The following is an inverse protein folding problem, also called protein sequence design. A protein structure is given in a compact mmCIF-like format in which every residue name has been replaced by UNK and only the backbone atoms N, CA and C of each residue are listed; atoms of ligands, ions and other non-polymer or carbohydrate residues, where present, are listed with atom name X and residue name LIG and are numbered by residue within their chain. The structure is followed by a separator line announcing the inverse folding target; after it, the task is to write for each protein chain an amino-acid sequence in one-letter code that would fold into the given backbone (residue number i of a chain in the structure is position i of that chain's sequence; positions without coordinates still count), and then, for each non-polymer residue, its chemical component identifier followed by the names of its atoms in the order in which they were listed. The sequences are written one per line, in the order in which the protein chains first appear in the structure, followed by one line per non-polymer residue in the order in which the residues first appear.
data_IF_504247602617
#
_entry.id   IF_504247602617
#
_cell.length_a   1.000
_cell.length_b   1.000
_cell.length_c   1.000
_cell.angle_alpha   90.00
_cell.angle_beta   90.00
_cell.angle_gamma   90.00
#
_symmetry.space_group_name_H-M   'P 1'
#
loop_
_entity.id
_entity.type
_entity.pdbx_description
1 polymer ?
#
# COMPACT_ATOMS: atom_id res chain seq x y z
N UNK A 1 15.15 -26.27 25.01
CA UNK A 1 15.20 -25.15 24.21
C UNK A 1 15.90 -23.57 24.75
N UNK A 2 17.08 -23.43 24.15
CA UNK A 2 17.90 -22.01 25.37
C UNK A 2 16.64 -21.02 24.19
N UNK A 3 15.95 -20.03 24.93
CA UNK A 3 15.52 -19.21 24.50
C UNK A 3 16.04 -17.93 23.59
N UNK A 4 15.68 -17.20 23.31
CA UNK A 4 16.78 -16.37 22.46
C UNK A 4 16.06 -14.52 23.80
N UNK A 5 17.59 -14.66 24.35
CA UNK A 5 17.72 -13.52 24.86
C UNK A 5 16.75 -12.07 24.60
N UNK A 6 16.30 -11.85 25.16
CA UNK A 6 15.56 -10.30 24.23
C UNK A 6 16.85 -9.28 23.89
N UNK A 7 18.01 -9.09 25.11
CA UNK A 7 19.30 -8.22 24.12
C UNK A 7 19.89 -9.36 22.86
N UNK A 8 19.54 -10.22 22.63
CA UNK A 8 19.91 -11.05 21.34
C UNK A 8 18.83 -10.44 20.68
N UNK A 9 17.63 -10.34 20.27
CA UNK A 9 16.96 -10.28 19.12
C UNK A 9 16.68 -8.68 19.06
N UNK A 10 16.93 -7.31 20.42
CA UNK A 10 17.38 -6.19 19.76
C UNK A 10 18.54 -5.45 19.19
N UNK A 11 19.84 -6.84 19.27
CA UNK A 11 21.27 -6.70 18.56
C UNK A 11 20.80 -7.00 17.12
N UNK A 12 19.87 -8.22 16.94
CA UNK A 12 19.31 -8.62 15.73
C UNK A 12 18.58 -7.63 14.82
N UNK A 13 17.94 -7.14 15.52
CA UNK A 13 17.06 -5.56 14.95
C UNK A 13 17.59 -4.56 14.73
N UNK A 14 18.93 -4.42 15.60
CA UNK A 14 19.49 -3.17 15.25
C UNK A 14 20.73 -2.77 14.59
N UNK A 15 21.23 -4.25 14.31
CA UNK A 15 22.42 -4.40 12.83
C UNK A 15 21.50 -4.23 12.09
N UNK A 16 21.11 -4.11 11.02
CA UNK A 16 19.86 -4.10 10.17
C UNK A 16 19.40 -2.22 10.31
N UNK A 17 19.91 -1.16 11.04
CA UNK A 17 19.47 0.30 10.56
C UNK A 17 19.78 -0.15 9.25
N UNK A 18 19.16 -0.53 8.03
CA UNK A 18 19.01 0.09 7.15
C UNK A 18 18.18 1.38 7.55
N UNK A 19 18.39 2.55 7.11
CA UNK A 19 18.03 3.52 7.24
C UNK A 19 17.27 3.87 6.32
N UNK A 20 15.96 3.29 6.69
CA UNK A 20 15.15 3.62 5.83
C UNK A 20 14.57 5.36 6.36
N UNK A 21 15.31 6.19 5.98
CA UNK A 21 15.00 7.51 6.04
C UNK A 21 13.58 6.94 5.44
N UNK A 22 12.52 7.37 6.15
CA UNK A 22 11.31 7.88 5.95
C UNK A 22 11.83 9.39 5.47
N UNK A 23 11.90 9.45 4.48
CA UNK A 23 12.23 10.81 3.40
C UNK A 23 10.57 10.98 3.47
N UNK A 24 9.79 11.61 4.10
CA UNK A 24 8.58 12.80 3.79
C UNK A 24 9.17 13.09 2.62
N UNK A 25 8.92 12.36 1.68
CA UNK A 25 8.87 13.17 0.20
C UNK A 25 7.90 14.17 -0.15
N UNK A 26 7.75 14.88 0.47
CA UNK A 26 7.24 16.48 0.05
C UNK A 26 7.34 15.74 -1.89
N UNK A 27 6.37 16.40 -2.31
CA UNK A 27 5.86 15.46 -3.95
C UNK A 27 7.21 16.07 -4.89
N UNK A 28 8.29 16.82 -4.54
CA UNK A 28 9.52 17.15 -5.05
C UNK A 28 10.71 16.04 -5.43
N UNK A 29 10.30 15.12 -4.65
CA UNK A 29 11.56 14.04 -4.70
C UNK A 29 11.43 12.97 -5.39
N UNK A 30 9.98 13.14 -6.44
CA UNK A 30 9.67 11.86 -7.57
C UNK A 30 10.50 12.39 -8.68
N UNK A 31 11.05 13.36 -8.91
CA UNK A 31 11.74 13.94 -10.03
C UNK A 31 13.09 13.31 -10.16
N UNK A 32 13.93 12.09 -9.55
CA UNK A 32 15.26 11.85 -10.21
C UNK A 32 14.91 11.38 -11.61
N UNK A 33 16.23 11.75 -12.69
CA UNK A 33 15.80 11.26 -13.71
C UNK A 33 16.55 9.78 -13.94
N UNK A 34 16.43 8.85 -13.69
CA UNK A 34 17.01 7.64 -13.47
C UNK A 34 15.57 6.72 -12.97
N UNK A 35 15.33 5.66 -13.92
CA UNK A 35 14.50 4.34 -13.40
C UNK A 35 14.48 3.80 -11.68
N UNK A 36 14.08 4.45 -11.38
CA UNK A 36 14.09 4.34 -9.57
C UNK A 36 13.98 2.58 -9.65
N UNK A 37 14.39 2.03 -8.89
CA UNK A 37 14.65 0.45 -8.91
C UNK A 37 13.43 0.53 -7.86
N UNK A 38 13.20 0.85 -7.04
CA UNK A 38 12.13 0.74 -6.04
C UNK A 38 10.86 1.52 -5.92
N UNK A 39 9.98 1.09 -5.94
CA UNK A 39 8.70 2.43 -5.82
C UNK A 39 7.98 1.70 -4.29
N UNK A 40 8.58 2.84 -3.08
CA UNK A 40 7.57 2.84 -2.16
C UNK A 40 6.57 4.15 -2.35
N UNK A 41 5.21 3.52 -1.66
CA UNK A 41 4.17 5.10 -1.81
C UNK A 41 3.14 4.61 -0.40
N UNK A 42 2.33 6.02 -0.35
CA UNK A 42 1.34 5.84 0.92
C UNK A 42 0.35 6.64 0.02
N UNK A 43 -0.85 6.16 -0.22
CA UNK A 43 -1.61 6.86 -0.42
C UNK A 43 -2.73 6.77 0.33
N UNK A 44 -4.10 8.20 0.13
CA UNK A 44 -5.44 7.57 1.14
C UNK A 44 -6.68 8.57 0.56
N UNK A 45 -7.65 8.15 1.31
CA UNK A 45 -8.97 8.88 0.51
C UNK A 45 -10.07 8.67 2.01
N UNK A 46 -10.82 9.64 1.59
CA UNK A 46 -11.91 9.44 2.38
C UNK A 46 -13.23 8.90 1.96
N UNK A 47 -13.75 7.83 2.20
CA UNK A 47 -15.09 7.68 1.14
C UNK A 47 -16.25 7.18 1.84
N UNK A 48 -17.41 7.16 1.35
CA UNK A 48 -18.93 7.45 2.35
C UNK A 48 -19.07 6.07 2.28
N UNK A 49 -19.67 6.05 3.86
CA UNK A 49 -20.42 4.52 3.98
C UNK A 49 -22.07 4.75 3.08
N UNK A 50 -22.49 4.43 2.62
CA UNK A 50 -23.86 4.73 2.35
C UNK A 50 -24.54 3.37 2.77
N UNK A 51 -25.79 3.02 2.80
CA UNK A 51 -26.63 4.45 3.26
C UNK A 51 -25.84 5.42 4.60
N UNK A 52 -25.49 4.90 5.64
CA UNK A 52 -25.01 5.82 6.60
C UNK A 52 -24.07 7.14 6.59
N UNK A 53 -24.55 8.27 7.18
CA UNK A 53 -23.96 9.06 6.95
C UNK A 53 -22.53 9.80 7.78
N UNK A 54 -21.73 8.58 7.91
CA UNK A 54 -20.07 8.33 8.01
C UNK A 54 -19.27 8.37 7.17
N UNK A 55 -17.93 8.15 7.16
CA UNK A 55 -16.69 8.36 5.88
C UNK A 55 -16.09 7.18 6.63
N UNK A 56 -15.07 6.91 5.71
CA UNK A 56 -13.93 6.08 6.31
C UNK A 56 -12.42 6.61 5.52
N UNK A 57 -11.55 6.35 6.13
CA UNK A 57 -10.64 5.92 5.57
C UNK A 57 -10.04 5.22 4.26
N UNK A 58 -9.69 5.22 3.61
CA UNK A 58 -8.69 3.85 2.72
C UNK A 58 -7.27 4.62 2.93
N UNK A 59 -6.22 3.39 2.52
CA UNK A 59 -5.12 4.08 2.70
C UNK A 59 -4.24 2.71 2.34
N UNK A 60 -3.66 3.17 1.35
CA UNK A 60 -2.68 1.89 0.17
C UNK A 60 -1.40 2.30 0.73
N UNK A 61 -0.33 1.35 0.94
CA UNK A 61 1.13 1.31 0.98
C UNK A 61 1.36 0.18 0.66
N UNK A 62 2.51 0.63 -0.70
CA UNK A 62 3.33 0.01 -1.71
C UNK A 62 4.84 -0.27 -1.07
N UNK A 63 5.76 -1.47 -1.19
CA UNK A 63 7.17 -1.42 -1.32
C UNK A 63 7.34 -2.71 -2.83
N UNK A 64 7.77 -2.21 -3.83
CA UNK A 64 7.97 -3.15 -4.78
C UNK A 64 9.10 -2.94 -5.63
N UNK A 65 10.07 -3.78 -5.91
CA UNK A 65 11.06 -3.66 -6.65
C UNK A 65 10.96 -4.31 -8.53
N UNK A 66 10.90 -2.16 -8.78
CA UNK A 66 10.53 -2.15 -10.16
C UNK A 66 11.04 -3.35 -11.34
N UNK A 67 12.56 -3.86 -10.92
CA UNK A 67 13.19 -4.51 -11.69
C UNK A 67 12.89 -5.93 -11.92
N UNK A 68 12.28 -6.41 -10.87
CA UNK A 68 12.15 -8.02 -10.69
C UNK A 68 10.16 -7.80 -10.75
N UNK A 69 9.62 -6.78 -10.97
CA UNK A 69 7.92 -7.13 -10.21
C UNK A 69 7.24 -7.21 -9.46
N UNK A 70 7.90 -7.90 -8.58
CA UNK A 70 7.99 -8.25 -6.99
C UNK A 70 7.56 -7.17 -5.71
N UNK A 71 6.88 -7.60 -4.92
CA UNK A 71 6.90 -6.80 -4.09
C UNK A 71 5.24 -6.82 -2.95
N UNK A 72 4.85 -5.66 -2.02
CA UNK A 72 3.85 -6.14 -0.77
C UNK A 72 3.31 -4.66 -0.95
N UNK A 73 1.84 -4.58 -1.44
CA UNK A 73 0.77 -3.75 -0.86
C UNK A 73 0.47 -4.17 -0.05
N UNK A 74 -0.04 -3.38 0.83
CA UNK A 74 -0.78 -3.09 2.04
C UNK A 74 -1.94 -2.59 1.45
N UNK A 75 -3.42 -2.89 1.79
CA UNK A 75 -4.91 -1.63 1.40
C UNK A 75 -5.41 -1.99 3.15
N UNK A 76 -5.76 -0.97 3.43
CA UNK A 76 -6.67 -0.96 4.74
C UNK A 76 -7.83 0.04 4.79
N UNK A 77 -8.96 -0.04 5.70
CA UNK A 77 -9.53 0.92 5.51
C UNK A 77 -9.95 1.20 7.06
N UNK A 78 -9.76 2.40 7.59
CA UNK A 78 -10.18 2.79 8.91
C UNK A 78 -11.45 3.32 9.04
N UNK A 79 -12.02 3.32 9.91
CA UNK A 79 -12.92 4.56 10.50
C UNK A 79 -12.61 5.76 10.59
N UNK A 80 -13.41 6.62 10.52
CA UNK A 80 -13.33 8.15 10.02
C UNK A 80 -12.56 8.82 9.32
N UNK A 81 -12.59 10.29 8.90
CA UNK A 81 -11.99 10.70 7.98
C UNK A 81 -12.82 12.31 8.33
N UNK A 82 -11.45 13.51 8.07
CA UNK A 82 -10.77 13.23 7.56
C UNK A 82 -9.42 13.03 8.81
N UNK A 83 -9.93 12.63 9.72
CA UNK A 83 -8.74 12.23 11.01
C UNK A 83 -9.16 9.95 11.18
N UNK A 84 -8.11 10.08 10.34
CA UNK A 84 -9.00 8.10 10.30
C UNK A 84 -8.87 7.52 12.40
N UNK A 85 -9.41 6.98 12.79
CA UNK A 85 -9.21 6.48 13.74
C UNK A 85 -8.00 5.08 13.63
N UNK A 86 -7.25 4.38 14.71
CA UNK A 86 -6.44 3.55 14.53
C UNK A 86 -7.34 1.98 14.21
N UNK A 87 -8.62 2.06 14.29
CA UNK A 87 -9.43 0.69 14.23
C UNK A 87 -9.43 0.64 12.47
N UNK A 88 -8.69 -0.57 12.73
CA UNK A 88 -8.79 -0.95 11.01
C UNK A 88 -10.38 -1.67 11.22
N UNK A 89 -11.18 -1.62 9.61
CA UNK A 89 -12.69 -2.01 10.14
C UNK A 89 -12.58 -3.89 9.77
N UNK A 90 -12.99 -4.60 9.80
CA UNK A 90 -13.08 -6.05 10.12
C UNK A 90 -12.97 -6.45 8.60
N UNK A 91 -12.39 -7.25 8.18
CA UNK A 91 -12.41 -7.65 6.64
C UNK A 91 -12.04 -6.64 5.61
N UNK A 92 -11.24 -5.69 5.90
CA UNK A 92 -11.20 -4.65 4.36
C UNK A 92 -9.81 -4.46 4.94
N UNK A 93 -8.68 -5.29 5.75
CA UNK A 93 -7.22 -4.91 5.57
C UNK A 93 -7.08 -6.11 4.83
N UNK A 94 -5.73 -5.94 4.05
CA UNK A 94 -5.35 -7.01 3.20
C UNK A 94 -4.06 -7.10 2.98
N UNK A 95 -2.66 -7.81 2.59
CA UNK A 95 -1.78 -7.81 1.82
C UNK A 95 -1.87 -8.51 0.54
N UNK A 96 -1.34 -7.66 -0.71
CA UNK A 96 -1.30 -7.97 -1.67
C UNK A 96 0.21 -8.14 -2.25
N UNK A 97 0.09 -9.27 -2.60
CA UNK A 97 1.82 -9.99 -3.06
C UNK A 97 1.88 -9.50 -4.56
N UNK A 98 2.60 -8.46 -5.24
CA UNK A 98 2.66 -7.91 -6.65
C UNK A 98 3.78 -9.16 -7.20
N UNK A 99 3.46 -9.54 -8.40
CA UNK A 99 3.76 -10.76 -9.02
C UNK A 99 4.35 -10.12 -10.38
N UNK A 100 3.83 -8.80 -11.00
CA UNK A 100 4.11 -8.13 -12.26
C UNK A 100 3.55 -6.88 -11.72
N UNK A 101 5.10 -5.93 -12.67
CA UNK A 101 5.40 -4.05 -12.53
C UNK A 101 5.25 -3.86 -13.62
N UNK A 102 4.61 -3.22 -14.21
CA UNK A 102 5.59 -1.88 -15.27
C UNK A 102 5.25 -0.84 -15.46
N UNK A 103 6.57 -0.15 -16.20
CA UNK A 103 6.19 1.38 -15.98
C UNK A 103 6.25 2.14 -17.44
N UNK A 104 5.49 3.27 -17.19
CA UNK A 104 5.72 3.70 -18.98
C UNK A 104 5.25 5.66 -18.46
N UNK A 105 6.00 6.36 -19.21
CA UNK A 105 5.41 7.98 -19.10
C UNK A 105 5.18 8.09 -17.98
N UNK A 106 6.08 7.44 -16.40
CA UNK A 106 5.68 8.13 -14.56
C UNK A 106 4.37 7.47 -13.81
N UNK A 107 3.52 6.51 -15.34
CA UNK A 107 2.73 5.71 -14.43
C UNK A 107 2.90 3.98 -14.45
N UNK A 108 3.08 3.65 -13.19
CA UNK A 108 3.52 2.21 -12.74
C UNK A 108 2.42 1.32 -12.62
N UNK A 109 2.00 0.24 -13.52
CA UNK A 109 0.71 -0.95 -13.10
C UNK A 109 0.98 -1.97 -12.41
N UNK A 110 0.84 -2.49 -11.20
CA UNK A 110 1.11 -3.15 -10.34
C UNK A 110 -0.28 -4.53 -10.48
N UNK A 111 0.61 -5.82 -11.10
CA UNK A 111 -0.44 -6.53 -11.17
C UNK A 111 -0.15 -7.60 -9.91
N UNK A 112 -1.20 -8.11 -9.03
CA UNK A 112 -1.08 -8.78 -7.60
C UNK A 112 -2.24 -9.69 -7.03
N UNK A 113 -2.03 -10.36 -6.27
CA UNK A 113 -2.94 -11.31 -5.51
C UNK A 113 -2.73 -11.43 -3.86
N UNK A 114 -3.94 -11.20 -4.29
CA UNK A 114 -4.11 -11.70 -2.46
C UNK A 114 -4.81 -13.12 -2.21
N UNK A 115 -3.83 -13.59 -0.90
CA UNK A 115 -3.42 -14.85 -1.32
C UNK A 115 -4.59 -15.23 -0.16
N UNK A 116 -4.74 -14.55 0.89
CA UNK A 116 -5.84 -14.68 1.91
C UNK A 116 -7.22 -14.41 1.37
N UNK A 117 -7.76 -15.57 0.90
CA UNK A 117 -9.33 -15.03 0.22
C UNK A 117 -10.25 -14.83 1.42
N UNK A 118 -9.83 -14.98 2.72
CA UNK A 118 -11.02 -14.45 3.70
C UNK A 118 -11.17 -13.38 3.61
N UNK A 119 -10.07 -12.42 3.13
CA UNK A 119 -9.89 -11.12 3.29
C UNK A 119 -10.48 -10.25 1.82
N UNK A 120 -11.18 -10.85 1.01
CA UNK A 120 -12.14 -10.64 -0.21
C UNK A 120 -13.12 -10.82 0.34
N UNK A 121 -13.81 -9.81 -0.17
CA UNK A 121 -15.29 -9.34 0.10
C UNK A 121 -16.18 -10.27 -1.01
N UNK A 122 -17.45 -10.53 -1.19
CA UNK A 122 -17.97 -11.17 -1.72
C UNK A 122 -17.93 -10.83 -3.56
N UNK A 123 -17.98 -11.58 -3.93
CA UNK A 123 -17.22 -11.04 -5.76
C UNK A 123 -16.51 -10.78 -6.31
N UNK A 124 -15.70 -10.35 -5.08
CA UNK A 124 -14.13 -9.63 -5.63
C UNK A 124 -13.15 -10.88 -6.53
N UNK A 125 -12.12 -10.56 -7.04
CA UNK A 125 -11.24 -11.61 -7.62
C UNK A 125 -9.93 -11.20 -6.49
N UNK A 126 -9.07 -12.50 -6.15
CA UNK A 126 -7.95 -12.31 -5.48
C UNK A 126 -6.92 -11.93 -6.42
N UNK A 127 -7.02 -11.62 -7.64
CA UNK A 127 -6.32 -10.93 -8.59
C UNK A 127 -6.72 -9.75 -8.85
N UNK A 128 -5.68 -8.77 -8.55
CA UNK A 128 -6.34 -7.25 -8.88
C UNK A 128 -4.86 -6.83 -9.44
N UNK A 129 -5.60 -5.26 -10.26
CA UNK A 129 -4.45 -4.32 -10.37
C UNK A 129 -4.35 -2.85 -9.51
N UNK A 130 -2.98 -2.57 -9.48
CA UNK A 130 -3.14 -1.19 -8.73
C UNK A 130 -2.49 -0.05 -9.70
N UNK A 131 -2.46 1.01 -10.06
CA UNK A 131 -2.03 1.80 -10.87
C UNK A 131 -1.68 3.42 -9.99
N UNK A 132 -0.59 3.48 -10.35
CA UNK A 132 0.38 4.80 -9.32
C UNK A 132 0.81 5.35 -10.61
N UNK A 133 0.03 6.73 -10.89
CA UNK A 133 0.44 7.84 -11.44
C UNK A 133 1.53 8.80 -10.61
N UNK A 134 2.17 8.86 -10.88
CA UNK A 134 3.41 9.77 -10.24
C UNK A 134 2.91 11.22 -10.81
N UNK A 135 2.50 11.20 -11.84
CA UNK A 135 2.22 12.46 -13.02
C UNK A 135 1.64 13.22 -12.15
N UNK A 136 0.35 12.80 -11.84
CA UNK A 136 -0.93 13.21 -11.27
C UNK A 136 -0.68 12.86 -9.09
N UNK A 137 -0.01 12.14 -8.98
CA UNK A 137 0.15 12.19 -7.60
C UNK A 137 -1.00 11.13 -6.74
N UNK A 138 -1.33 10.63 -7.69
CA UNK A 138 -2.58 9.47 -7.54
C UNK A 138 -2.26 7.52 -7.43
N UNK A 139 -2.79 7.20 -6.75
CA UNK A 139 -3.25 6.04 -6.79
C UNK A 139 -4.87 5.74 -6.84
N UNK A 140 -4.76 4.48 -7.86
CA UNK A 140 -5.86 3.45 -8.44
C UNK A 140 -6.07 2.40 -7.60
N UNK A 141 -6.60 2.17 -6.77
CA UNK A 141 -6.87 0.72 -6.42
C UNK A 141 -8.48 0.03 -5.88
N UNK A 142 -8.69 -1.29 -6.39
CA UNK A 142 -9.60 -2.04 -6.44
C UNK A 142 -10.60 -1.96 -4.73
N UNK A 143 -11.98 -1.32 -4.25
CA UNK A 143 -12.59 -1.64 -3.26
C UNK A 143 -13.67 -2.03 -3.19
N UNK A 144 -14.13 -3.56 -2.93
CA UNK A 144 -15.71 -3.74 -3.19
C UNK A 144 -16.24 -3.64 -4.60
N UNK A 145 -15.01 -4.39 -5.49
CA UNK A 145 -15.60 -4.74 -6.82
C UNK A 145 -15.81 -3.05 -8.26
N UNK A 146 -15.12 -1.85 -7.20
CA UNK A 146 -14.73 -0.66 -7.79
C UNK A 146 -13.53 -0.04 -7.74
N UNK A 147 -12.61 0.41 -8.74
CA UNK A 147 -11.91 1.26 -8.24
C UNK A 147 -11.98 2.76 -7.77
N UNK A 148 -10.97 2.96 -6.51
CA UNK A 148 -10.63 4.01 -5.92
C UNK A 148 -9.58 4.63 -6.08
N UNK A 149 -9.77 5.77 -6.61
CA UNK A 149 -8.91 6.65 -6.35
C UNK A 149 -8.26 7.51 -5.07
N UNK A 150 -6.78 7.34 -4.73
CA UNK A 150 -6.59 7.85 -4.04
C UNK A 150 -5.17 8.55 -4.10
N UNK A 151 -4.78 9.65 -3.13
CA UNK A 151 -4.12 11.29 -2.99
C UNK A 151 -2.75 10.52 -2.61
N UNK A 152 -1.77 10.43 -3.33
CA UNK A 152 -0.32 10.31 -2.73
C UNK A 152 0.35 11.24 -1.38
N UNK A 153 0.66 10.59 -0.48
CA UNK A 153 0.46 11.32 0.56
C UNK A 153 2.06 12.22 0.83
#
# INVERSE_FOLDING_TARGET
MKGLDRRTFLKLAGGSSVAVAATVVSGAALRLPGAARYLAFRASAGLPVKPLPSMVTKIVEGHVDLKTGTGIVSSRVLAGYPVPSQIALPGLTRLIRITAATQDAGVVRLSGVVDDRSQLLAGESPSLEIVVDRNRGTVTAPLAGHNVILTIE
#
